data_IF_528489926273
#
_entry.id   IF_528489926273
#
_cell.length_a   1.000
_cell.length_b   1.000
_cell.length_c   1.000
_cell.angle_alpha   90.00
_cell.angle_beta   90.00
_cell.angle_gamma   90.00
#
_symmetry.space_group_name_H-M   'P 1'
#
loop_
_entity.id
_entity.type
_entity.pdbx_description
1 polymer ?
#
# COMPACT_ATOMS: atom_id res chain seq x y z
N UNK A 1 25.87 -5.38 -0.45
CA UNK A 1 26.75 -6.45 -0.23
C UNK A 1 27.37 -7.37 -1.05
N UNK A 2 26.16 -8.26 -1.98
CA UNK A 2 25.87 -9.53 -2.68
C UNK A 2 26.53 -8.50 -4.13
N UNK A 3 26.45 -7.81 -4.64
CA UNK A 3 26.78 -7.29 -5.95
C UNK A 3 28.26 -7.83 -5.89
N UNK A 4 29.24 -6.96 -4.67
CA UNK A 4 30.64 -7.15 -4.63
C UNK A 4 31.06 -8.00 -4.22
N UNK A 5 30.45 -9.65 -3.75
CA UNK A 5 30.91 -10.63 -4.08
C UNK A 5 30.46 -11.17 -5.05
N UNK A 6 29.65 -10.89 -5.70
CA UNK A 6 29.26 -11.75 -7.05
C UNK A 6 30.43 -11.29 -7.90
N UNK A 7 30.96 -10.03 -7.86
CA UNK A 7 32.39 -9.59 -8.68
C UNK A 7 33.43 -9.90 -8.31
N UNK A 8 33.44 -10.54 -6.93
CA UNK A 8 34.96 -11.26 -6.50
C UNK A 8 35.27 -12.84 -6.81
N UNK A 9 33.40 -13.11 -6.62
CA UNK A 9 33.35 -14.69 -7.12
C UNK A 9 33.48 -14.62 -8.95
N UNK A 10 33.28 -13.61 -9.71
CA UNK A 10 33.35 -13.97 -11.40
C UNK A 10 34.80 -13.63 -11.44
N UNK A 11 35.60 -12.60 -10.76
CA UNK A 11 37.33 -12.33 -10.89
C UNK A 11 38.19 -13.35 -10.63
N UNK A 12 37.54 -13.86 -9.44
CA UNK A 12 38.71 -15.37 -9.42
C UNK A 12 38.21 -16.44 -9.89
N UNK A 13 37.12 -16.79 -10.67
CA UNK A 13 36.81 -17.90 -11.65
C UNK A 13 35.54 -18.86 -10.86
N UNK A 14 35.66 -18.55 -9.29
CA UNK A 14 34.81 -19.26 -8.50
C UNK A 14 33.69 -19.84 -8.76
N UNK A 15 33.18 -21.16 -9.31
CA UNK A 15 31.70 -21.72 -9.40
C UNK A 15 31.07 -21.71 -8.01
N UNK A 16 30.04 -21.03 -7.41
CA UNK A 16 29.64 -21.31 -6.43
C UNK A 16 27.79 -21.43 -6.73
N UNK A 17 27.34 -22.58 -6.14
CA UNK A 17 25.90 -22.48 -5.81
C UNK A 17 25.40 -21.97 -4.95
N UNK A 18 24.31 -20.87 -4.99
CA UNK A 18 23.68 -20.15 -3.59
C UNK A 18 22.51 -19.26 -3.79
N UNK A 19 21.52 -19.04 -3.14
CA UNK A 19 20.30 -18.56 -2.96
C UNK A 19 20.69 -17.05 -3.01
N UNK A 20 20.52 -16.28 -3.97
CA UNK A 20 19.76 -14.57 -3.79
C UNK A 20 19.22 -13.90 -2.29
N UNK A 21 20.11 -12.91 -1.96
CA UNK A 21 19.60 -12.30 -1.15
C UNK A 21 18.33 -10.88 -1.45
N UNK A 22 17.04 -11.40 -1.19
CA UNK A 22 16.08 -10.58 -2.17
C UNK A 22 15.81 -9.58 -1.27
N UNK A 23 15.12 -8.60 -1.86
CA UNK A 23 14.80 -7.52 -0.85
C UNK A 23 13.19 -7.66 -0.13
N UNK A 24 12.75 -8.43 -1.72
CA UNK A 24 11.14 -9.00 -1.50
C UNK A 24 11.29 -10.10 -1.66
N UNK A 25 10.47 -11.38 -1.14
CA UNK A 25 10.42 -12.87 -1.62
C UNK A 25 8.99 -12.80 -2.26
N UNK A 26 8.33 -13.71 -3.33
CA UNK A 26 7.57 -14.25 -3.67
C UNK A 26 6.63 -14.49 -2.77
N UNK A 27 4.90 -14.31 -2.76
CA UNK A 27 4.46 -15.05 -1.86
C UNK A 27 3.49 -16.54 -1.49
N UNK A 28 4.15 -16.51 -3.03
CA UNK A 28 4.52 -18.24 -3.32
C UNK A 28 5.57 -18.14 -4.45
N UNK A 29 5.89 -19.48 -4.67
CA UNK A 29 7.06 -19.85 -5.96
C UNK A 29 6.47 -20.71 -7.05
N UNK A 30 4.72 -20.12 -7.43
CA UNK A 30 4.13 -21.06 -8.18
C UNK A 30 3.97 -20.02 -9.64
N UNK A 31 3.15 -20.22 -10.40
CA UNK A 31 2.69 -19.62 -11.64
C UNK A 31 2.19 -18.16 -10.95
N UNK A 32 1.49 -18.52 -9.90
CA UNK A 32 0.48 -17.40 -9.17
C UNK A 32 1.08 -17.12 -7.81
N UNK A 33 1.95 -16.46 -7.88
CA UNK A 33 2.91 -15.75 -6.96
C UNK A 33 2.07 -14.97 -5.57
N UNK A 34 1.02 -14.29 -5.91
CA UNK A 34 0.64 -13.61 -5.01
C UNK A 34 -0.09 -14.34 -4.08
N UNK A 35 -1.34 -15.81 -4.82
CA UNK A 35 -2.31 -16.73 -4.12
C UNK A 35 -3.11 -16.21 -4.79
N UNK A 36 -4.18 -16.89 -4.58
CA UNK A 36 -5.56 -16.25 -4.43
C UNK A 36 -6.64 -15.61 -3.96
N UNK A 37 -5.74 -14.64 -2.88
CA UNK A 37 -6.41 -13.58 -1.55
C UNK A 37 -5.24 -12.81 -2.11
N UNK A 38 -5.72 -11.50 -2.28
CA UNK A 38 -4.89 -9.83 -2.68
C UNK A 38 -5.88 -9.02 -2.56
N UNK A 39 -5.22 -8.11 -2.76
CA UNK A 39 -5.76 -6.66 -2.76
C UNK A 39 -4.87 -5.93 -3.84
N UNK A 40 -5.61 -5.35 -4.92
CA UNK A 40 -5.13 -4.98 -6.18
C UNK A 40 -5.79 -3.20 -6.07
N UNK A 41 -4.55 -2.40 -6.31
CA UNK A 41 -5.05 -0.86 -5.96
C UNK A 41 -4.28 -0.50 -7.54
N UNK A 42 -5.53 0.00 -8.42
CA UNK A 42 -4.99 0.67 -9.51
C UNK A 42 -4.64 2.32 -9.11
N UNK A 43 -3.91 2.89 -9.47
CA UNK A 43 -3.13 4.11 -8.59
C UNK A 43 -4.17 4.85 -10.09
N UNK A 44 -3.85 4.36 -11.40
CA UNK A 44 -4.17 4.86 -12.59
C UNK A 44 -5.58 5.23 -12.57
N UNK A 45 -6.95 4.31 -12.17
CA UNK A 45 -8.00 4.16 -12.50
C UNK A 45 -9.08 4.49 -11.24
N UNK A 46 -7.47 4.21 -9.95
CA UNK A 46 -8.52 5.07 -8.87
C UNK A 46 -9.45 4.35 -8.17
N UNK A 47 -8.97 2.88 -8.61
CA UNK A 47 -10.04 1.76 -8.15
C UNK A 47 -9.39 0.91 -7.50
N UNK A 48 -10.30 -0.19 -6.38
CA UNK A 48 -9.25 -1.06 -5.77
C UNK A 48 -10.12 -2.37 -5.84
N UNK A 49 -9.59 -3.77 -6.22
CA UNK A 49 -10.32 -4.48 -5.81
C UNK A 49 -9.69 -5.78 -4.97
N UNK A 50 -10.72 -6.45 -4.31
CA UNK A 50 -10.10 -7.57 -2.96
C UNK A 50 -10.66 -8.87 -3.48
N UNK A 51 -9.66 -9.82 -4.09
CA UNK A 51 -9.61 -11.12 -4.38
C UNK A 51 -9.82 -12.05 -3.18
N UNK A 52 -10.78 -13.17 -2.93
CA UNK A 52 -10.50 -13.85 -1.76
C UNK A 52 -10.57 -15.03 -2.51
N UNK A 53 -9.82 -16.62 -2.73
CA UNK A 53 -10.04 -17.65 -2.96
C UNK A 53 -10.45 -17.74 -4.47
N UNK A 54 -9.66 -16.78 -5.09
CA UNK A 54 -10.22 -16.43 -6.42
C UNK A 54 -11.42 -15.46 -7.05
N UNK A 55 -12.04 -14.71 -6.15
CA UNK A 55 -13.10 -14.28 -6.57
C UNK A 55 -13.16 -13.05 -5.95
N UNK A 56 -13.60 -11.74 -6.45
CA UNK A 56 -14.18 -10.96 -5.99
C UNK A 56 -14.92 -10.32 -5.50
N UNK A 57 -14.64 -9.76 -4.10
CA UNK A 57 -15.81 -10.23 -2.81
C UNK A 57 -15.75 -8.56 -2.38
N UNK A 58 -14.79 -7.38 -3.08
CA UNK A 58 -15.02 -6.00 -2.45
C UNK A 58 -14.18 -4.94 -3.63
N UNK A 59 -15.21 -3.80 -4.07
CA UNK A 59 -14.29 -2.82 -5.01
C UNK A 59 -14.82 -1.69 -4.32
N UNK A 60 -13.56 -0.56 -4.28
CA UNK A 60 -13.89 0.67 -4.29
C UNK A 60 -13.28 1.90 -5.11
N UNK A 61 -13.96 2.57 -5.45
CA UNK A 61 -13.56 3.99 -5.59
C UNK A 61 -12.59 4.73 -4.69
N UNK A 62 -11.37 5.21 -4.95
CA UNK A 62 -10.94 6.15 -3.94
C UNK A 62 -10.15 7.27 -4.10
N UNK A 63 -9.01 7.66 -3.31
CA UNK A 63 -8.21 9.01 -3.62
C UNK A 63 -7.18 8.78 -3.12
N UNK A 64 -5.90 8.12 -3.90
CA UNK A 64 -4.56 8.39 -3.32
C UNK A 64 -3.57 9.31 -3.39
N UNK A 65 -2.58 9.03 -3.13
CA UNK A 65 -1.58 10.50 -2.61
C UNK A 65 -1.45 11.27 -3.85
N UNK A 66 -1.20 12.47 -3.51
CA UNK A 66 -1.45 13.69 -4.71
C UNK A 66 0.23 13.80 -5.77
N UNK A 67 0.05 13.67 -6.38
CA UNK A 67 1.01 13.50 -7.17
C UNK A 67 1.66 14.86 -7.86
N UNK A 68 0.84 15.81 -7.75
CA UNK A 68 1.53 17.15 -8.00
C UNK A 68 2.66 17.69 -6.74
N UNK A 69 2.77 16.53 -5.80
CA UNK A 69 3.82 17.00 -4.82
C UNK A 69 4.63 14.72 -4.65
N UNK A 70 6.21 15.27 -4.86
CA UNK A 70 6.82 13.90 -4.94
C UNK A 70 7.01 13.02 -3.69
N UNK A 71 6.85 13.25 -2.59
CA UNK A 71 6.35 13.09 -1.16
C UNK A 71 5.04 12.70 -0.51
N UNK A 72 4.33 12.74 -1.71
CA UNK A 72 2.68 12.39 -1.28
C UNK A 72 2.31 11.33 -1.76
N UNK A 73 3.20 10.75 -3.06
CA UNK A 73 2.90 9.88 -3.56
C UNK A 73 2.62 8.60 -3.16
N UNK A 74 1.41 7.95 -3.61
CA UNK A 74 1.16 6.67 -2.80
C UNK A 74 2.14 5.58 -3.88
N UNK A 75 2.82 4.57 -3.31
CA UNK A 75 3.92 4.34 -3.93
C UNK A 75 3.73 2.68 -4.76
N UNK A 76 3.73 2.46 -5.59
CA UNK A 76 3.49 1.43 -6.27
C UNK A 76 4.57 0.07 -5.82
N UNK A 77 4.04 -0.88 -5.66
CA UNK A 77 4.75 -2.63 -5.43
C UNK A 77 4.32 -3.22 -4.67
N UNK A 78 4.34 -4.13 -4.22
CA UNK A 78 3.90 -5.56 -3.40
C UNK A 78 4.56 -5.34 -1.79
N UNK A 79 3.38 -5.09 -1.10
CA UNK A 79 2.69 -5.10 0.36
C UNK A 79 2.37 -5.80 0.95
N UNK A 80 2.19 -5.80 2.16
CA UNK A 80 1.00 -6.65 3.25
C UNK A 80 0.73 -5.52 3.72
N UNK A 81 -0.41 -6.12 5.21
CA UNK A 81 -1.68 -5.56 5.53
C UNK A 81 -0.63 -5.82 7.40
N UNK A 82 -0.44 -4.29 7.92
CA UNK A 82 0.61 -5.12 9.05
C UNK A 82 -0.16 -4.86 10.31
N UNK A 83 -1.57 -4.39 10.86
CA UNK A 83 -2.62 -3.81 11.31
C UNK A 83 -3.84 -3.23 11.34
N UNK A 84 -4.88 -3.76 11.92
CA UNK A 84 -5.80 -2.85 11.97
C UNK A 84 -6.31 -1.93 13.38
N UNK A 85 -6.59 -0.76 12.77
CA UNK A 85 -7.28 -0.36 14.19
C UNK A 85 -8.30 0.70 14.18
N UNK A 86 -8.86 0.95 15.24
CA UNK A 86 -10.35 1.79 14.62
C UNK A 86 -10.64 2.18 16.48
N UNK A 87 -11.16 3.32 16.62
CA UNK A 87 -10.41 4.69 16.02
C UNK A 87 -9.11 4.77 15.90
N UNK A 88 -8.52 5.62 15.10
CA UNK A 88 -6.78 6.26 14.71
C UNK A 88 -7.21 7.49 14.81
N UNK A 89 -6.11 8.59 15.09
CA UNK A 89 -5.61 9.80 14.76
C UNK A 89 -4.23 9.49 13.74
N UNK A 90 -4.75 10.19 13.12
CA UNK A 90 -3.10 9.87 11.52
C UNK A 90 -2.76 11.27 11.63
N UNK A 91 -1.00 11.57 11.94
CA UNK A 91 -0.32 12.85 12.04
C UNK A 91 0.72 12.77 10.82
N UNK A 92 0.33 14.12 10.46
CA UNK A 92 1.61 14.16 9.69
C UNK A 92 3.06 15.04 10.50
N UNK A 93 3.82 14.82 9.49
CA UNK A 93 5.30 15.29 10.23
C UNK A 93 5.45 16.08 11.57
N UNK A 94 5.69 15.88 12.75
CA UNK A 94 5.91 16.58 13.52
C UNK A 94 7.09 17.91 13.14
N UNK A 95 6.10 19.02 13.52
CA UNK A 95 7.13 20.48 13.31
C UNK A 95 7.73 21.15 14.52
N UNK A 96 8.76 21.81 14.35
CA UNK A 96 9.76 22.04 15.23
C UNK A 96 9.34 23.04 16.69
N UNK A 97 7.96 23.26 16.34
CA UNK A 97 7.51 24.12 17.32
C UNK A 97 6.52 22.67 18.06
N UNK A 98 6.42 21.58 18.12
CA UNK A 98 5.75 20.55 18.44
C UNK A 98 4.51 20.42 17.74
N UNK A 99 3.94 21.34 17.03
CA UNK A 99 2.77 20.75 16.39
C UNK A 99 3.20 20.13 14.85
N UNK A 100 2.10 19.05 14.81
CA UNK A 100 1.61 18.24 13.78
C UNK A 100 1.83 19.00 12.55
N UNK A 101 1.66 18.75 11.51
CA UNK A 101 1.46 19.03 10.20
C UNK A 101 -0.41 19.40 9.76
N UNK A 102 -0.39 17.96 10.12
CA UNK A 102 -1.69 17.80 10.24
C UNK A 102 -2.40 16.24 11.34
N UNK A 103 -3.54 16.72 11.66
CA UNK A 103 -3.84 15.59 12.40
C UNK A 103 -5.34 15.25 11.41
N UNK A 104 -5.62 13.86 11.60
CA UNK A 104 -7.11 13.32 10.95
C UNK A 104 -7.29 12.13 11.66
N UNK A 105 -8.88 12.59 12.55
CA UNK A 105 -9.56 11.21 13.04
C UNK A 105 -9.88 10.43 11.97
N UNK A 106 -9.94 9.15 12.16
CA UNK A 106 -10.69 8.24 10.80
C UNK A 106 -10.83 7.30 11.84
N UNK A 107 -12.24 6.56 11.84
CA UNK A 107 -12.91 5.28 12.10
C UNK A 107 -12.15 3.99 11.83
N UNK A 108 -11.21 3.74 10.53
CA UNK A 108 -10.63 2.50 10.19
C UNK A 108 -9.49 3.17 9.77
N UNK A 109 -8.37 2.71 10.61
CA UNK A 109 -7.13 2.75 10.05
C UNK A 109 -6.61 0.90 9.83
N UNK A 110 -5.78 0.56 8.15
CA UNK A 110 -5.09 -0.32 7.69
C UNK A 110 -3.69 -0.06 7.02
N UNK A 111 -2.55 -0.07 7.91
CA UNK A 111 -1.63 0.41 7.22
C UNK A 111 -0.90 -0.59 6.64
N UNK A 112 -0.07 -0.79 5.06
CA UNK A 112 0.24 -1.96 4.95
C UNK A 112 1.84 -0.81 4.26
N UNK A 113 1.84 0.55 3.95
CA UNK A 113 3.14 0.76 3.52
C UNK A 113 4.32 1.99 4.51
N UNK A 114 4.88 1.74 5.57
CA UNK A 114 5.27 2.94 6.24
C UNK A 114 3.83 3.83 6.75
N UNK A 115 3.88 4.60 7.08
CA UNK A 115 2.95 5.18 7.33
C UNK A 115 1.43 5.27 6.10
N UNK A 116 1.56 4.71 5.01
CA UNK A 116 0.28 4.59 4.08
C UNK A 116 -0.21 3.48 4.60
N UNK A 117 -1.67 3.93 4.11
CA UNK A 117 -2.51 2.65 4.48
C UNK A 117 -4.13 2.81 4.09
N UNK A 118 -4.92 2.31 3.71
CA UNK A 118 -6.38 2.40 3.54
C UNK A 118 -7.02 2.94 5.01
N UNK A 119 -7.83 4.11 5.04
CA UNK A 119 -8.70 4.84 5.65
C UNK A 119 -10.29 5.33 5.17
N UNK A 120 -10.54 5.36 5.94
CA UNK A 120 -12.00 6.37 5.87
C UNK A 120 -11.65 7.65 5.90
N UNK A 121 -12.55 8.42 4.95
CA UNK A 121 -11.76 9.79 4.51
C UNK A 121 -13.28 10.61 4.81
N UNK A 122 -14.03 11.07 5.60
CA UNK A 122 -15.35 11.55 5.60
C UNK A 122 -15.54 13.24 5.34
N UNK A 123 -14.27 13.36 5.39
CA UNK A 123 -14.34 15.01 4.88
C UNK A 123 -14.00 15.13 2.97
N UNK A 124 -14.07 13.91 2.49
CA UNK A 124 -14.23 13.96 0.91
C UNK A 124 -15.72 13.60 0.42
N UNK A 125 -16.69 13.82 -0.35
CA UNK A 125 -17.48 13.83 -0.79
C UNK A 125 -17.36 12.99 -2.13
N UNK A 126 -16.60 13.11 -2.88
CA UNK A 126 -15.79 12.92 -4.50
C UNK A 126 -14.86 11.49 -4.27
N UNK A 127 -14.75 9.98 -4.70
CA UNK A 127 -14.14 9.26 -4.80
C UNK A 127 -13.45 9.09 -6.42
N UNK A 128 -12.47 8.47 -6.55
CA UNK A 128 -12.21 8.11 -7.71
C UNK A 128 -11.47 8.88 -8.99
N UNK A 129 -11.57 8.78 -10.15
CA UNK A 129 -10.82 9.86 -11.24
C UNK A 129 -10.12 10.27 -11.30
N UNK A 130 -9.69 11.53 -11.82
CA UNK A 130 -8.48 12.53 -11.38
C UNK A 130 -8.01 13.40 -10.30
N UNK A 131 -9.14 13.49 -9.41
CA UNK A 131 -9.16 13.74 -7.87
C UNK A 131 -7.48 14.01 -7.23
N UNK A 132 -7.11 13.00 -7.55
CA UNK A 132 -5.42 12.76 -7.02
C UNK A 132 -4.00 13.27 -7.64
N UNK A 133 -4.58 13.86 -9.20
CA UNK A 133 -3.52 14.60 -9.70
C UNK A 133 -2.99 16.16 -9.13
N UNK A 134 -4.27 16.50 -8.49
CA UNK A 134 -4.22 17.88 -7.81
C UNK A 134 -4.31 17.64 -6.19
N UNK A 135 -5.23 17.31 -5.92
CA UNK A 135 -6.36 16.90 -4.24
C UNK A 135 -6.24 15.86 -3.75
N UNK A 136 -5.21 14.64 -4.14
CA UNK A 136 -4.65 13.60 -3.52
C UNK A 136 -4.56 13.79 -2.14
N UNK A 137 -4.28 12.77 -1.37
CA UNK A 137 -4.23 12.28 0.00
C UNK A 137 -2.23 12.87 0.33
N UNK A 138 -1.71 12.83 1.89
CA UNK A 138 -0.37 12.94 1.56
C UNK A 138 -0.01 11.16 1.20
N UNK A 139 0.01 9.96 0.84
CA UNK A 139 0.25 8.87 0.28
C UNK A 139 -0.50 7.77 0.81
N UNK A 140 -2.08 7.97 1.32
CA UNK A 140 -2.45 7.11 2.34
C UNK A 140 -3.79 7.11 0.74
N UNK A 141 -4.23 5.68 0.81
CA UNK A 141 -5.44 5.60 0.27
C UNK A 141 -6.76 5.41 0.68
N UNK A 142 -7.21 6.88 0.55
CA UNK A 142 -8.89 7.18 1.47
C UNK A 142 -10.09 7.01 0.50
N UNK A 143 -10.60 5.99 1.12
CA UNK A 143 -11.94 5.57 0.70
C UNK A 143 -13.00 6.32 1.60
N UNK A 144 -14.08 6.08 0.60
CA UNK A 144 -15.65 6.25 1.24
C UNK A 144 -15.51 5.81 2.88
N UNK A 145 -16.61 6.08 3.66
CA UNK A 145 -16.43 5.75 5.03
C UNK A 145 -17.20 4.21 5.04
N UNK A 146 -18.51 4.20 4.56
CA UNK A 146 -18.68 3.20 4.16
C UNK A 146 -18.22 1.63 3.30
N UNK A 147 -17.51 2.17 2.67
CA UNK A 147 -16.84 0.77 2.17
C UNK A 147 -15.22 1.14 2.80
N UNK A 148 -14.92 1.84 3.46
CA UNK A 148 -13.72 1.82 4.72
C UNK A 148 -14.24 0.59 5.75
N UNK A 149 -15.24 0.40 6.31
CA UNK A 149 -16.10 0.03 7.33
C UNK A 149 -16.09 -1.42 6.98
N UNK A 150 -16.41 -1.43 5.39
CA UNK A 150 -16.69 -2.88 5.04
C UNK A 150 -15.19 -3.82 4.46
N UNK A 151 -14.03 -2.88 4.10
CA UNK A 151 -12.85 -3.50 4.19
C UNK A 151 -12.36 -3.90 5.08
N UNK A 152 -12.15 -2.97 6.10
CA UNK A 152 -11.55 -3.31 7.76
C UNK A 152 -12.44 -4.63 8.40
N UNK A 153 -13.83 -4.55 7.83
CA UNK A 153 -14.51 -5.95 8.36
C UNK A 153 -13.94 -7.58 7.39
N UNK A 154 -13.45 -7.38 6.66
CA UNK A 154 -13.26 -8.40 5.69
C UNK A 154 -11.42 -8.42 5.30
N UNK A 155 -10.68 -7.19 5.54
CA UNK A 155 -9.85 -7.75 5.14
C UNK A 155 -8.85 -8.64 6.36
N UNK A 156 -7.84 -9.05 5.82
CA UNK A 156 -6.68 -9.86 6.65
C UNK A 156 -5.39 -9.80 7.12
N UNK A 157 -4.80 -9.90 8.26
CA UNK A 157 -3.86 -9.49 8.12
C UNK A 157 -2.61 -10.55 7.70
N UNK A 158 -1.75 -10.02 6.97
CA UNK A 158 -0.72 -10.18 5.76
C UNK A 158 -1.39 -10.65 4.19
N UNK A 159 -2.77 -10.18 4.22
CA UNK A 159 -3.00 -10.22 2.49
C UNK A 159 -2.45 -9.32 1.52
N UNK A 160 -1.82 -10.00 0.41
CA UNK A 160 -0.63 -8.80 -0.69
C UNK A 160 -1.80 -7.76 -0.98
N UNK A 161 -1.03 -6.74 -1.17
CA UNK A 161 -1.84 -5.67 -1.86
C UNK A 161 -0.69 -5.21 -2.69
N UNK A 162 -1.18 -4.94 -4.12
CA UNK A 162 -0.47 -4.52 -4.49
C UNK A 162 -0.94 -3.35 -5.42
N UNK A 163 -0.01 -2.47 -5.50
CA UNK A 163 -0.36 -1.03 -5.98
C UNK A 163 0.21 -0.62 -7.12
N UNK A 164 -0.01 -0.26 -8.40
CA UNK A 164 0.01 -0.35 -9.65
C UNK A 164 0.02 0.68 -10.24
N UNK A 165 0.54 1.27 -11.34
CA UNK A 165 -0.39 2.38 -12.17
C UNK A 165 -0.78 1.81 -13.93
#
# INVERSE_FOLDING_TARGET
AEAAQLSQEIQFGTQTTREPVYSQTANSYGVNDLGDTYIEVDLSEQHMYYYQNGSDIFESDFVSGNMSYADRQTHAGIFTLYYKKSPDVLRGTMKADGTYEYESEVQYWMPFDGGIGFHDASWRDEFGGDIYLTDGSHGCINLPPDNAAVLYDIIQYGVPIVCFY
#
